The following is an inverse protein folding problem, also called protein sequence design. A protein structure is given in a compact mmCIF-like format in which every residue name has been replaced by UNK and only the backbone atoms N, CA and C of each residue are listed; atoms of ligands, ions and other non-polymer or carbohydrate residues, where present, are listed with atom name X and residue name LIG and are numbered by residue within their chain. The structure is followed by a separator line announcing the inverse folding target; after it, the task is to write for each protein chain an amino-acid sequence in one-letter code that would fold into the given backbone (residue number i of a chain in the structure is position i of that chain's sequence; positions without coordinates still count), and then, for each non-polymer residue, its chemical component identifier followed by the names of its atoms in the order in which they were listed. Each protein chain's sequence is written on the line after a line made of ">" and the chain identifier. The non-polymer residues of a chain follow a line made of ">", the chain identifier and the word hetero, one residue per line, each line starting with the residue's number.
data_IF_994506162541
#
_entry.id   IF_994506162541
#
_cell.length_a   1.000
_cell.length_b   1.000
_cell.length_c   1.000
_cell.angle_alpha   90.00
_cell.angle_beta   90.00
_cell.angle_gamma   90.00
#
_symmetry.space_group_name_H-M   'P 1'
#
loop_
_entity.id
_entity.type
_entity.pdbx_description
1 polymer ?
#
# COMPACT_ATOMS: atom_id res chain seq x y z
N UNK A 1 -14.28 5.99 19.28
CA UNK A 1 -13.20 6.60 18.40
C UNK A 1 -12.19 6.89 19.32
N UNK A 2 -10.77 6.23 18.74
CA UNK A 2 -9.54 6.37 19.77
C UNK A 2 -8.93 7.78 19.32
N UNK A 3 -8.27 8.54 20.55
CA UNK A 3 -8.38 9.79 19.81
C UNK A 3 -6.19 9.81 20.05
N UNK A 4 -5.89 10.71 19.11
CA UNK A 4 -4.20 10.81 18.70
C UNK A 4 -4.25 10.58 17.34
N UNK A 5 -2.61 9.46 16.88
CA UNK A 5 -2.22 9.01 16.00
C UNK A 5 -2.65 7.54 16.01
N UNK A 6 -3.16 6.67 15.96
CA UNK A 6 -3.75 5.03 16.02
C UNK A 6 -4.47 4.73 14.88
N UNK A 7 -4.46 5.09 13.68
CA UNK A 7 -5.71 4.49 12.68
C UNK A 7 -5.29 4.56 11.33
N UNK A 8 -5.59 3.64 10.34
CA UNK A 8 -5.27 3.82 9.37
C UNK A 8 -6.21 4.96 8.63
N UNK A 9 -6.79 6.06 9.36
CA UNK A 9 -7.43 6.97 8.26
C UNK A 9 -6.78 7.70 7.57
N UNK A 10 -7.28 9.04 6.90
CA UNK A 10 -6.27 9.80 5.87
C UNK A 10 -6.23 11.11 6.88
N UNK A 11 -6.92 10.95 7.99
CA UNK A 11 -6.43 12.43 8.75
C UNK A 11 -5.50 12.21 9.79
N UNK A 12 -5.17 10.47 10.02
CA UNK A 12 -4.11 10.16 10.77
C UNK A 12 -3.17 9.79 9.90
N UNK A 13 -2.92 9.42 8.25
CA UNK A 13 -1.68 8.77 8.42
C UNK A 13 -1.20 9.93 6.85
N UNK A 14 -2.07 10.87 6.64
CA UNK A 14 -1.77 11.93 5.71
C UNK A 14 -1.35 12.95 6.10
N UNK A 15 0.70 13.70 5.86
CA UNK A 15 0.79 14.33 6.87
C UNK A 15 1.57 15.36 5.60
N UNK A 16 1.77 16.50 5.92
CA UNK A 16 2.58 17.45 5.41
C UNK A 16 4.33 17.40 4.74
N UNK A 17 4.50 16.94 3.32
CA UNK A 17 5.87 16.91 3.20
C UNK A 17 6.26 18.37 2.38
N UNK A 18 7.12 18.83 2.40
CA UNK A 18 7.65 20.44 2.32
C UNK A 18 9.23 20.26 1.80
N UNK A 19 10.08 20.74 0.81
CA UNK A 19 10.75 20.42 0.34
C UNK A 19 11.24 21.58 -0.30
N UNK A 20 12.50 22.09 0.25
CA UNK A 20 13.28 23.50 -0.45
C UNK A 20 15.12 23.18 -0.52
N UNK A 21 15.65 23.78 -1.90
CA UNK A 21 16.68 23.61 -2.10
C UNK A 21 16.81 23.91 -3.47
N UNK A 22 18.20 24.29 -4.01
CA UNK A 22 18.42 24.87 -5.39
C UNK A 22 18.02 23.18 -6.47
N UNK A 23 17.45 23.78 -7.11
CA UNK A 23 16.84 23.13 -8.42
C UNK A 23 15.18 22.55 -8.06
N UNK A 24 15.11 22.83 -6.84
CA UNK A 24 13.30 22.39 -6.55
C UNK A 24 12.86 23.53 -6.85
N UNK A 25 11.16 22.93 -7.95
CA UNK A 25 10.39 24.21 -8.08
C UNK A 25 10.07 24.80 -7.08
N UNK A 26 9.88 26.08 -7.18
CA UNK A 26 9.07 27.20 -5.91
C UNK A 26 7.82 27.40 -5.78
N UNK A 27 6.94 27.20 -4.79
CA UNK A 27 5.89 27.25 -4.90
C UNK A 27 5.12 26.00 -5.57
N UNK A 28 5.49 24.69 -6.14
CA UNK A 28 4.73 24.11 -6.74
C UNK A 28 4.53 23.25 -5.74
N UNK A 29 3.47 22.27 -5.71
CA UNK A 29 2.81 21.06 -5.45
C UNK A 29 2.63 20.08 -6.26
N UNK A 30 3.44 19.43 -5.70
CA UNK A 30 3.23 17.60 -6.21
C UNK A 30 2.09 17.12 -5.72
N UNK A 31 1.38 16.39 -6.22
CA UNK A 31 0.50 15.23 -6.02
C UNK A 31 1.07 14.29 -5.26
N UNK A 32 2.37 13.89 -5.51
CA UNK A 32 3.17 12.11 -5.49
C UNK A 32 2.90 11.53 -4.72
N UNK A 33 2.55 10.27 -4.91
CA UNK A 33 2.23 9.26 -3.44
C UNK A 33 3.23 8.97 -3.20
N UNK A 34 3.88 9.22 -1.65
CA UNK A 34 5.28 8.90 -1.70
C UNK A 34 4.59 8.64 -0.23
N UNK A 35 5.78 8.10 0.90
CA UNK A 35 5.38 7.61 2.32
C UNK A 35 6.83 8.06 2.66
N UNK A 36 6.92 7.82 4.39
CA UNK A 36 8.24 8.43 4.72
C UNK A 36 9.29 7.22 4.63
N UNK A 37 8.89 6.13 3.67
CA UNK A 37 10.35 4.86 3.37
C UNK A 37 10.58 5.81 1.85
N UNK A 38 10.05 7.19 1.22
CA UNK A 38 11.08 7.58 -0.04
C UNK A 38 12.04 8.58 0.76
N UNK A 39 11.86 8.58 1.67
CA UNK A 39 12.80 9.83 2.45
C UNK A 39 14.11 9.53 2.13
N UNK A 40 14.82 7.99 2.40
CA UNK A 40 16.25 8.41 2.70
C UNK A 40 16.70 8.04 1.16
N UNK A 41 15.88 7.55 0.06
CA UNK A 41 16.28 7.11 -1.45
C UNK A 41 16.63 8.66 -1.93
N UNK A 42 15.63 9.97 -1.36
CA UNK A 42 15.23 11.12 -1.66
C UNK A 42 16.34 11.64 -1.39
N UNK A 43 17.30 11.82 -0.81
CA UNK A 43 18.11 12.70 0.48
C UNK A 43 19.33 11.78 -0.48
N UNK A 44 19.51 10.30 -0.64
CA UNK A 44 20.93 10.41 -1.45
C UNK A 44 20.72 10.46 -2.37
N UNK A 45 19.51 10.43 -3.45
CA UNK A 45 19.65 10.99 -4.57
C UNK A 45 19.69 12.72 -4.94
N UNK A 46 19.62 13.40 -4.37
CA UNK A 46 19.60 14.89 -4.18
C UNK A 46 20.89 14.97 -3.59
N UNK A 47 21.84 13.96 -3.05
CA UNK A 47 23.68 14.36 -2.32
C UNK A 47 23.81 13.42 -3.97
N UNK A 48 23.41 13.08 -4.78
CA UNK A 48 24.06 12.19 -6.17
C UNK A 48 24.99 10.92 -5.17
N UNK A 49 24.36 10.32 -4.21
CA UNK A 49 24.90 8.88 -4.04
C UNK A 49 24.32 8.04 -4.28
N UNK A 50 24.83 6.64 -4.38
CA UNK A 50 24.68 5.36 -4.83
C UNK A 50 22.99 5.39 -3.60
N UNK A 51 22.10 4.80 -4.23
CA UNK A 51 20.94 4.80 -3.20
C UNK A 51 21.00 3.00 -3.65
N UNK A 52 20.80 2.17 -2.21
CA UNK A 52 20.84 1.13 -1.75
C UNK A 52 19.81 0.03 -1.96
N UNK A 53 19.78 -1.07 -2.98
CA UNK A 53 18.39 -1.55 -3.22
C UNK A 53 18.03 -2.47 -2.37
N UNK A 54 17.96 -2.40 -0.99
CA UNK A 54 17.85 -3.02 0.28
C UNK A 54 16.44 -1.64 0.82
N UNK A 55 16.24 -0.92 -0.02
CA UNK A 55 15.48 0.79 0.44
C UNK A 55 14.35 0.12 -0.13
N UNK A 56 12.77 0.02 0.45
CA UNK A 56 11.66 -0.31 0.18
C UNK A 56 11.06 0.93 -0.86
N UNK A 57 11.76 1.57 -0.99
CA UNK A 57 10.90 2.74 -1.85
C UNK A 57 11.51 3.42 -2.56
N UNK A 58 11.84 3.81 -3.99
CA UNK A 58 12.45 4.83 -4.37
C UNK A 58 12.42 6.19 -4.41
N UNK A 59 13.46 6.99 -4.77
CA UNK A 59 13.48 8.50 -4.39
C UNK A 59 12.36 9.37 -5.11
N UNK A 60 11.76 10.00 -4.51
CA UNK A 60 11.04 11.18 -4.80
C UNK A 60 10.94 11.97 -6.37
N UNK A 61 10.85 12.45 -7.33
CA UNK A 61 11.42 12.81 -8.13
C UNK A 61 11.02 14.09 -8.22
N UNK A 62 11.99 14.77 -7.17
CA UNK A 62 11.25 16.14 -6.49
C UNK A 62 12.07 17.31 -7.21
N UNK A 63 13.18 16.94 -8.48
CA UNK A 63 13.98 17.92 -9.42
C UNK A 63 13.28 18.10 -10.92
N UNK A 64 12.27 17.03 -11.02
CA UNK A 64 12.31 16.99 -12.50
C UNK A 64 11.09 17.88 -13.16
N UNK A 65 10.65 18.52 -11.94
CA UNK A 65 9.22 19.63 -11.86
C UNK A 65 7.92 18.48 -12.65
N UNK A 66 7.83 17.30 -13.04
CA UNK A 66 7.16 16.34 -13.51
C UNK A 66 6.08 15.92 -12.35
N UNK A 67 4.87 16.35 -12.41
CA UNK A 67 3.56 15.60 -12.04
C UNK A 67 3.93 13.91 -12.05
N UNK A 68 4.61 13.53 -11.73
CA UNK A 68 4.93 12.06 -11.55
C UNK A 68 3.66 11.38 -11.60
N UNK A 69 2.53 11.19 -12.71
CA UNK A 69 1.28 10.97 -12.40
C UNK A 69 0.77 10.32 -13.35
N UNK A 70 -0.19 8.84 -13.22
CA UNK A 70 -0.54 7.99 -14.32
C UNK A 70 0.72 6.65 -14.42
N UNK A 71 1.19 6.58 -15.69
CA UNK A 71 1.76 5.10 -15.79
C UNK A 71 3.03 4.91 -15.19
N UNK A 72 3.79 5.84 -14.62
CA UNK A 72 5.15 6.12 -14.27
C UNK A 72 4.66 6.30 -12.77
N UNK A 73 3.60 6.35 -12.06
CA UNK A 73 3.87 6.64 -10.76
C UNK A 73 4.70 5.49 -9.81
N UNK A 74 5.89 5.98 -9.12
CA UNK A 74 6.87 5.20 -8.49
C UNK A 74 5.91 4.08 -7.42
N UNK A 75 4.63 4.56 -6.98
CA UNK A 75 4.33 3.71 -5.69
C UNK A 75 2.59 3.82 -5.67
N UNK A 76 2.26 2.45 -6.70
CA UNK A 76 0.47 2.72 -6.26
C UNK A 76 0.06 2.36 -4.88
N UNK A 77 0.60 1.03 -4.31
CA UNK A 77 0.51 0.53 -3.29
C UNK A 77 1.33 0.69 -2.09
N UNK A 78 1.06 0.84 -1.20
CA UNK A 78 1.69 0.71 0.06
C UNK A 78 0.83 0.13 1.45
N UNK A 79 1.91 0.12 2.21
CA UNK A 79 1.00 -0.57 3.46
C UNK A 79 1.09 1.15 4.79
N UNK A 80 -0.03 0.53 5.71
CA UNK A 80 -0.22 1.51 6.86
C UNK A 80 -0.40 0.63 8.08
N UNK A 81 0.60 0.40 8.87
CA UNK A 81 0.07 -0.74 9.96
C UNK A 81 0.27 -0.18 11.80
N UNK A 82 0.01 -0.79 12.19
CA UNK A 82 -0.06 -0.05 13.76
C UNK A 82 0.19 -1.68 14.75
N UNK A 83 1.05 -1.58 15.30
CA UNK A 83 1.32 -2.76 16.91
C UNK A 83 1.23 -2.13 17.93
N UNK A 84 0.36 -1.53 18.65
CA UNK A 84 0.45 -0.90 20.00
C UNK A 84 -1.12 -1.34 20.59
N UNK A 85 -1.30 -0.89 22.37
CA UNK A 85 -2.48 -0.07 22.71
C UNK A 85 -2.73 1.00 22.48
N UNK A 86 -3.85 1.40 21.49
CA UNK A 86 -4.43 2.51 21.87
C UNK A 86 -4.60 3.03 22.98
N UNK A 87 -4.61 4.43 22.73
CA UNK A 87 -5.41 4.88 24.21
C UNK A 87 -5.91 5.92 24.02
N UNK A 88 -6.74 7.00 25.14
CA UNK A 88 -7.47 7.75 24.67
C UNK A 88 -6.10 8.92 25.41
N UNK A 89 -6.23 10.07 24.55
CA UNK A 89 -5.03 11.34 24.72
C UNK A 89 -5.94 12.09 26.05
N UNK A 90 -5.38 12.57 27.20
CA UNK A 90 -5.63 12.52 28.15
C UNK A 90 -6.38 11.60 29.30
N UNK A 91 -6.12 10.13 28.74
CA UNK A 91 -6.80 9.00 29.61
C UNK A 91 -5.73 7.62 30.26
N UNK A 92 -6.18 7.58 31.15
CA UNK A 92 -5.37 6.04 31.50
C UNK A 92 -5.77 4.84 30.85
N UNK A 93 -7.17 5.39 29.83
CA UNK A 93 -7.80 4.13 28.88
C UNK A 93 -6.77 3.33 28.30
N UNK A 94 -6.54 2.19 28.17
CA UNK A 94 -5.91 1.47 27.06
C UNK A 94 -6.97 0.54 26.39
N UNK A 95 -6.41 0.28 25.15
CA UNK A 95 -7.76 -0.62 24.20
C UNK A 95 -6.47 -1.79 23.08
N UNK A 96 -6.80 -3.20 23.99
CA UNK A 96 -5.81 -4.02 22.86
C UNK A 96 -6.34 -4.47 21.63
N UNK A 97 -7.40 -3.60 21.07
CA UNK A 97 -7.98 -4.87 20.28
C UNK A 97 -7.87 -3.37 18.83
N UNK A 98 -6.63 -2.77 18.62
CA UNK A 98 -6.35 -1.61 18.14
C UNK A 98 -5.24 -2.14 16.86
N UNK A 99 -5.13 -3.35 16.91
CA UNK A 99 -3.69 -4.03 16.08
C UNK A 99 -3.76 -4.33 14.54
N UNK A 100 -3.67 -3.47 13.40
CA UNK A 100 -4.17 -3.38 12.24
C UNK A 100 -3.16 -3.50 11.20
N UNK A 101 -2.99 -4.07 10.10
CA UNK A 101 -2.60 -3.68 8.11
C UNK A 101 -3.62 -3.41 7.80
N UNK A 102 -3.08 -2.60 7.14
CA UNK A 102 -3.90 -1.70 6.04
C UNK A 102 -2.51 -1.92 4.33
N UNK A 103 -3.91 -1.81 3.30
CA UNK A 103 -3.10 -1.36 2.11
C UNK A 103 -3.59 0.01 1.72
N UNK A 104 -3.33 0.76 1.48
CA UNK A 104 -3.15 2.17 0.96
C UNK A 104 -3.21 2.06 -1.02
N UNK A 105 -4.05 2.38 -1.76
CA UNK A 105 -4.41 2.22 -3.22
C UNK A 105 -4.44 3.54 -3.85
N UNK A 106 -3.48 4.23 -4.51
CA UNK A 106 -3.72 5.26 -4.88
C UNK A 106 -3.33 5.13 -6.10
N UNK A 107 -4.26 5.68 -7.07
CA UNK A 107 -3.81 5.44 -8.39
C UNK A 107 -5.09 6.83 -9.34
N UNK A 108 -4.94 6.16 -10.86
CA UNK A 108 -5.58 7.24 -11.89
C UNK A 108 -7.19 6.65 -12.10
N UNK A 109 -7.89 7.48 -10.94
CA UNK A 109 -9.33 7.36 -10.93
C UNK A 109 -9.53 5.85 -9.36
N UNK A 110 -8.76 5.85 -8.64
CA UNK A 110 -9.10 5.39 -7.22
C UNK A 110 -8.14 5.75 -6.24
N UNK A 111 -8.81 6.23 -5.14
CA UNK A 111 -8.46 6.15 -4.00
C UNK A 111 -8.98 5.43 -2.97
N UNK A 112 -8.12 4.16 -1.83
CA UNK A 112 -8.46 3.57 -1.56
C UNK A 112 -8.11 2.60 -0.06
N UNK A 113 -8.60 2.30 0.98
CA UNK A 113 -8.31 2.01 1.94
C UNK A 113 -8.93 0.76 2.33
N UNK A 114 -7.51 -0.25 2.38
CA UNK A 114 -8.36 -1.38 2.98
C UNK A 114 -7.87 -1.78 4.37
N UNK A 115 -8.31 -2.43 5.39
CA UNK A 115 -7.77 -2.65 6.40
C UNK A 115 -8.49 -4.11 7.12
N UNK A 116 -7.81 -4.65 7.88
CA UNK A 116 -7.88 -5.74 8.33
C UNK A 116 -7.01 -5.54 9.82
N UNK A 117 -8.50 -5.84 10.85
CA UNK A 117 -8.02 -5.86 12.48
C UNK A 117 -7.51 -7.45 12.63
N UNK A 118 -6.72 -7.45 14.02
CA UNK A 118 -6.73 -8.38 14.84
C UNK A 118 -7.55 -8.81 15.25
N UNK A 119 -8.81 -8.31 15.39
CA UNK A 119 -9.88 -8.88 16.47
C UNK A 119 -10.76 -9.44 15.02
N UNK A 120 -10.19 -9.58 13.48
CA UNK A 120 -10.85 -9.88 12.39
C UNK A 120 -11.87 -9.35 11.44
N UNK A 121 -12.11 -8.30 12.17
CA UNK A 121 -12.65 -6.80 11.16
C UNK A 121 -12.31 -6.30 10.28
N UNK A 122 -12.76 -6.11 9.25
CA UNK A 122 -12.05 -5.76 7.96
C UNK A 122 -13.16 -4.23 7.26
N UNK A 123 -12.48 -3.38 6.83
CA UNK A 123 -12.67 -2.35 6.73
C UNK A 123 -12.51 -1.80 4.66
N UNK A 124 -13.50 -1.40 4.53
CA UNK A 124 -13.05 -0.63 3.14
C UNK A 124 -13.51 0.15 2.46
N UNK A 125 -12.83 1.12 2.31
CA UNK A 125 -13.67 2.34 1.97
C UNK A 125 -12.58 2.94 0.55
N UNK A 126 -13.53 3.45 -0.15
CA UNK A 126 -13.25 4.54 -1.66
C UNK A 126 -13.41 5.85 -1.31
N UNK A 127 -12.14 6.59 -1.23
CA UNK A 127 -12.15 7.43 -0.66
C UNK A 127 -11.92 8.86 -2.10
N UNK A 128 -12.29 8.06 -3.44
CA UNK A 128 -13.15 9.32 -4.02
C UNK A 128 -14.85 9.52 -4.09
N UNK A 129 -15.29 8.35 -3.53
CA UNK A 129 -16.86 8.65 -3.44
C UNK A 129 -16.92 8.89 -1.44
N UNK A 130 -15.80 8.88 -0.43
CA UNK A 130 -16.40 8.74 0.95
C UNK A 130 -15.18 9.42 1.00
N UNK A 131 -14.72 10.71 1.01
CA UNK A 131 -13.20 11.45 1.21
C UNK A 131 -13.05 11.52 2.70
N UNK A 132 -13.63 11.23 3.71
CA UNK A 132 -14.21 11.42 5.14
C UNK A 132 -14.15 10.01 5.62
N UNK A 133 -14.28 8.88 4.96
CA UNK A 133 -13.97 7.50 5.35
C UNK A 133 -14.96 7.03 6.34
N UNK A 134 -16.43 7.73 6.37
CA UNK A 134 -17.50 7.64 7.12
C UNK A 134 -18.43 6.01 7.36
N UNK A 135 -18.38 5.66 5.71
CA UNK A 135 -19.15 4.49 5.26
C UNK A 135 -18.07 3.18 5.08
N UNK A 136 -17.81 2.08 5.65
CA UNK A 136 -17.04 1.26 5.68
C UNK A 136 -17.99 -0.03 4.77
N UNK A 137 -17.95 -0.02 3.25
CA UNK A 137 -18.31 -0.88 2.19
C UNK A 137 -17.72 -2.08 1.64
N UNK A 138 -16.73 -2.84 3.18
CA UNK A 138 -16.28 -4.09 3.00
C UNK A 138 -17.67 -4.93 2.50
N UNK A 139 -18.41 -4.69 3.32
CA UNK A 139 -19.85 -5.92 3.07
C UNK A 139 -20.30 -6.29 1.41
N UNK A 140 -21.09 -5.19 0.98
CA UNK A 140 -21.30 -4.83 -0.21
C UNK A 140 -20.53 -5.04 -1.43
N UNK A 141 -19.25 -4.96 -1.26
CA UNK A 141 -18.10 -5.21 -2.11
C UNK A 141 -17.93 -6.39 -2.52
N UNK A 142 -17.52 -7.05 -3.87
CA UNK A 142 -17.59 -7.79 -4.54
C UNK A 142 -16.26 -8.85 -4.18
N UNK A 143 -16.17 -9.88 -4.02
CA UNK A 143 -15.16 -10.64 -3.46
C UNK A 143 -14.01 -10.49 -4.38
N UNK A 144 -14.46 -10.60 -5.79
CA UNK A 144 -13.48 -10.37 -6.61
C UNK A 144 -12.68 -9.34 -6.67
N UNK A 145 -13.04 -8.07 -6.30
CA UNK A 145 -12.52 -7.17 -6.37
C UNK A 145 -11.84 -7.41 -4.42
N UNK A 146 -12.06 -7.41 -3.51
CA UNK A 146 -11.60 -7.58 -2.31
C UNK A 146 -10.05 -8.36 -2.20
N UNK A 147 -10.23 -9.99 -3.35
CA UNK A 147 -9.00 -10.82 -3.52
C UNK A 147 -7.86 -10.04 -3.51
N UNK A 148 -7.67 -8.98 -4.79
CA UNK A 148 -6.81 -7.98 -4.85
C UNK A 148 -6.07 -7.33 -4.04
N UNK A 149 -7.09 -6.50 -2.74
CA UNK A 149 -6.76 -6.17 -1.36
C UNK A 149 -5.90 -7.09 -1.08
N UNK A 150 -6.60 -7.79 -1.13
CA UNK A 150 -5.92 -9.02 0.30
C UNK A 150 -4.41 -9.69 -0.47
N UNK A 151 -4.14 -9.94 -1.72
CA UNK A 151 -3.02 -10.16 -2.58
C UNK A 151 -1.63 -9.30 -2.11
N UNK A 152 -2.68 -8.35 -2.26
CA UNK A 152 -1.56 -6.75 -1.96
C UNK A 152 -1.03 -6.79 -0.71
N UNK A 153 -2.12 -7.20 0.41
CA UNK A 153 -2.28 -6.88 2.37
C UNK A 153 -0.78 -8.30 2.38
N UNK A 154 -0.80 -9.16 1.70
CA UNK A 154 -0.42 -10.58 2.12
C UNK A 154 1.15 -10.53 1.65
N UNK A 155 2.04 -9.40 0.34
CA UNK A 155 2.85 -8.95 -0.12
C UNK A 155 3.51 -7.91 0.90
N UNK A 156 2.82 -6.76 0.83
CA UNK A 156 3.24 -5.46 1.52
C UNK A 156 3.21 -5.62 3.21
N UNK A 157 2.84 -6.68 3.99
CA UNK A 157 2.49 -6.86 5.45
C UNK A 157 4.43 -7.31 5.60
N UNK A 158 4.71 -7.77 4.88
CA UNK A 158 6.65 -8.46 5.05
C UNK A 158 7.41 -8.20 3.86
N UNK A 159 7.12 -7.10 2.81
CA UNK A 159 8.05 -6.98 2.16
C UNK A 159 9.24 -6.30 2.53
N UNK A 160 10.04 -6.42 1.41
CA UNK A 160 11.68 -5.85 2.01
C UNK A 160 12.37 -5.40 0.48
N UNK A 161 12.61 -4.11 0.33
CA UNK A 161 13.31 -3.12 -0.62
C UNK A 161 12.53 -3.97 -2.25
N UNK A 162 12.91 -4.69 -3.14
CA UNK A 162 11.99 -4.66 -4.47
C UNK A 162 10.88 -5.15 -4.19
N UNK A 163 10.39 -6.12 -3.51
CA UNK A 163 9.29 -6.59 -3.34
C UNK A 163 8.29 -5.42 -2.72
N UNK A 164 8.72 -4.17 -1.98
CA UNK A 164 7.77 -3.35 -1.27
C UNK A 164 7.35 -2.25 -2.78
N UNK A 165 8.94 -1.87 -3.43
CA UNK A 165 8.87 -1.33 -4.72
C UNK A 165 7.31 -1.51 -5.83
N UNK A 166 7.42 -3.22 -6.19
CA UNK A 166 6.97 -3.61 -7.14
C UNK A 166 6.19 -4.92 -6.68
N UNK A 167 4.77 -4.76 -5.78
CA UNK A 167 4.32 -5.65 -5.33
C UNK A 167 3.35 -6.30 -6.15
N UNK A 168 2.75 -6.09 -7.07
CA UNK A 168 2.21 -7.04 -8.30
C UNK A 168 3.32 -8.06 -9.24
N UNK A 169 4.68 -7.85 -9.27
CA UNK A 169 5.72 -8.34 -9.95
C UNK A 169 5.59 -9.82 -8.67
N UNK A 170 5.71 -9.43 -7.90
CA UNK A 170 5.64 -10.58 -6.30
C UNK A 170 4.10 -11.75 -6.81
N UNK A 171 3.11 -11.09 -7.05
CA UNK A 171 2.38 -11.71 -7.10
C UNK A 171 1.92 -12.04 -8.61
N UNK A 172 2.69 -11.42 -9.80
CA UNK A 172 2.73 -12.37 -11.12
C UNK A 172 3.99 -12.30 -11.40
N UNK A 173 4.66 -13.49 -10.96
CA UNK A 173 6.20 -13.29 -11.37
C UNK A 173 6.72 -13.89 -12.82
N UNK A 174 5.58 -14.65 -13.16
CA UNK A 174 5.88 -15.45 -14.80
C UNK A 174 5.24 -14.46 -15.38
N UNK A 175 5.30 -13.27 -15.80
CA UNK A 175 5.03 -12.32 -16.47
C UNK A 175 6.60 -11.61 -16.76
N UNK A 176 7.11 -11.45 -17.95
CA UNK A 176 8.30 -10.94 -18.32
C UNK A 176 8.44 -9.97 -17.79
N UNK A 177 9.99 -9.61 -17.40
CA UNK A 177 10.22 -8.27 -16.69
C UNK A 177 10.33 -7.12 -18.34
N UNK A 178 9.10 -6.42 -18.50
CA UNK A 178 9.48 -5.65 -19.68
C UNK A 178 10.71 -4.27 -18.96
N UNK A 179 11.86 -4.10 -19.81
CA UNK A 179 12.59 -3.86 -19.33
C UNK A 179 12.54 -2.28 -19.45
N UNK A 180 13.33 -1.27 -18.72
CA UNK A 180 13.51 0.29 -18.59
C UNK A 180 13.47 0.71 -20.09
N UNK A 181 12.13 0.50 -21.12
CA UNK A 181 12.35 0.78 -22.40
C UNK A 181 10.91 1.88 -22.35
N UNK A 182 10.90 3.07 -22.99
CA UNK A 182 9.69 3.90 -23.25
C UNK A 182 9.47 3.08 -24.82
N UNK A 183 8.62 1.70 -24.22
CA UNK A 183 8.13 0.72 -25.38
C UNK A 183 6.38 0.99 -25.31
N UNK A 184 5.85 1.29 -26.27
CA UNK A 184 4.68 0.97 -27.08
C UNK A 184 4.92 -0.33 -27.17
N UNK A 185 4.76 -1.27 -26.55
CA UNK A 185 4.54 -3.12 -26.67
C UNK A 185 3.39 -3.21 -27.09
N UNK A 186 2.88 -3.52 -28.46
CA UNK A 186 1.74 -4.17 -28.76
C UNK A 186 2.03 -5.78 -28.55
N UNK A 187 2.07 -6.62 -27.63
CA UNK A 187 1.96 -8.04 -27.50
C UNK A 187 0.80 -8.00 -26.34
N UNK A 188 0.26 -9.44 -27.01
CA UNK A 188 -1.38 -9.68 -26.01
C UNK A 188 -1.92 -10.25 -24.70
N UNK A 189 -0.22 -10.12 -23.89
CA UNK A 189 -0.69 -10.62 -22.74
C UNK A 189 0.40 -9.33 -21.59
N UNK A 190 -0.82 -8.36 -21.56
CA UNK A 190 -0.14 -7.28 -20.66
C UNK A 190 0.04 -7.65 -19.38
N UNK A 191 1.38 -7.34 -18.86
CA UNK A 191 1.69 -7.92 -17.26
C UNK A 191 0.95 -6.80 -16.45
N UNK A 192 0.38 -7.41 -15.41
CA UNK A 192 -0.47 -6.88 -14.13
C UNK A 192 0.91 -6.13 -13.09
N UNK A 193 0.59 -4.64 -13.70
CA UNK A 193 1.24 -3.70 -13.13
C UNK A 193 0.42 -2.35 -12.00
N UNK A 194 -0.90 -2.72 -12.21
CA UNK A 194 -1.71 -2.04 -11.43
C UNK A 194 -3.22 -3.01 -10.71
N UNK A 195 -3.95 -2.03 -9.96
CA UNK A 195 -5.08 -2.16 -9.25
C UNK A 195 -6.19 -3.05 -11.01
N UNK A 196 -6.08 -1.94 -12.08
CA UNK A 196 -6.95 -1.65 -13.23
C UNK A 196 -6.20 -2.89 -14.05
N UNK A 197 -5.10 -3.25 -14.62
CA UNK A 197 -4.81 -5.20 -14.41
C UNK A 197 -5.22 -5.82 -14.09
N UNK A 198 -5.33 -5.79 -12.90
CA UNK A 198 -5.49 -7.05 -11.57
C UNK A 198 -6.67 -7.21 -11.60
N UNK A 199 -7.66 -6.38 -12.02
CA UNK A 199 -9.24 -6.29 -12.28
C UNK A 199 -9.93 -7.17 -13.58
N UNK A 200 -8.35 -7.93 -14.52
CA UNK A 200 -9.40 -8.77 -15.06
C UNK A 200 -10.01 -9.86 -14.71
N UNK A 201 -10.75 -10.03 -15.41
CA UNK A 201 -11.70 -11.10 -14.72
C UNK A 201 -10.82 -12.75 -15.26
N UNK A 202 -9.58 -12.35 -16.27
CA UNK A 202 -9.16 -13.78 -16.13
C UNK A 202 -8.02 -14.32 -15.62
N UNK A 203 -7.91 -13.29 -14.13
CA UNK A 203 -7.17 -13.70 -12.63
C UNK A 203 -8.37 -13.81 -11.85
N UNK A 204 -9.60 -13.66 -11.58
CA UNK A 204 -10.71 -13.79 -10.95
C UNK A 204 -10.29 -15.00 -10.45
N UNK A 205 -9.74 -16.29 -10.53
CA UNK A 205 -10.07 -17.65 -9.79
C UNK A 205 -8.39 -17.69 -9.58
N UNK A 206 -7.37 -17.11 -9.91
CA UNK A 206 -6.22 -16.84 -9.55
C UNK A 206 -6.18 -16.38 -8.05
N UNK A 207 -6.50 -15.29 -8.16
CA UNK A 207 -6.90 -14.25 -6.90
C UNK A 207 -7.92 -15.09 -6.06
N UNK A 208 -8.82 -15.30 -6.48
CA UNK A 208 -9.76 -16.06 -5.16
C UNK A 208 -9.26 -17.53 -4.28
N UNK A 209 -8.28 -18.34 -5.28
CA UNK A 209 -7.20 -19.05 -4.43
C UNK A 209 -6.07 -18.36 -3.50
N UNK A 210 -5.69 -17.36 -3.77
CA UNK A 210 -4.69 -16.79 -3.22
C UNK A 210 -5.23 -17.10 -1.31
N UNK A 211 -3.77 -17.12 -0.81
CA UNK A 211 -4.28 -17.16 1.02
C UNK A 211 -4.82 -15.73 1.21
N UNK A 212 -5.62 -15.62 2.55
CA UNK A 212 -5.86 -14.67 2.79
C UNK A 212 -5.33 -14.53 4.50
N UNK A 213 -4.63 -13.34 4.52
CA UNK A 213 -3.87 -12.67 5.78
C UNK A 213 -5.32 -12.76 6.98
N UNK A 214 -4.94 -12.87 8.27
CA UNK A 214 -5.63 -13.10 9.46
C UNK A 214 -4.20 -12.73 10.93
N UNK A 215 -4.71 -12.41 11.62
CA UNK A 215 -3.90 -12.20 13.03
C UNK A 215 -4.44 -13.23 13.93
N UNK A 216 -3.71 -13.96 14.15
CA UNK A 216 -3.76 -15.35 15.40
C UNK A 216 -4.44 -14.58 16.93
N UNK A 217 -4.02 -13.46 17.32
CA UNK A 217 -3.94 -13.16 18.42
C UNK A 217 -3.91 -11.18 18.12
N UNK A 218 -4.13 -10.55 19.19
CA UNK A 218 -4.17 -9.30 19.20
C UNK A 218 -2.91 -8.93 19.61
N UNK A 219 -1.36 -9.23 19.36
CA UNK A 219 -0.24 -8.69 19.58
C UNK A 219 -0.39 -7.10 19.61
N UNK A 220 0.72 -6.64 20.96
CA UNK A 220 0.96 -4.99 20.54
C UNK A 220 2.49 -4.61 20.09
N UNK A 221 2.91 -6.17 19.30
CA UNK A 221 4.45 -5.88 18.20
C UNK A 221 4.42 -6.61 17.27
N UNK A 222 5.11 -6.32 16.01
CA UNK A 222 5.43 -7.54 15.19
C UNK A 222 5.45 -8.63 15.70
N UNK A 223 4.89 -10.10 15.01
CA UNK A 223 5.46 -10.85 15.10
C UNK A 223 5.37 -11.97 13.54
N UNK A 224 5.89 -12.34 13.06
CA UNK A 224 5.46 -13.34 11.79
C UNK A 224 4.87 -14.87 11.79
N UNK A 225 4.74 -14.83 13.00
CA UNK A 225 4.22 -16.23 13.40
C UNK A 225 2.55 -16.06 13.68
N UNK A 226 2.40 -14.72 14.28
CA UNK A 226 1.07 -14.38 14.48
C UNK A 226 0.08 -13.91 13.53
N UNK A 227 1.04 -13.42 12.21
CA UNK A 227 0.29 -12.62 11.20
C UNK A 227 0.89 -13.49 10.10
N UNK A 228 -0.42 -14.04 9.87
CA UNK A 228 0.11 -15.52 8.92
C UNK A 228 -0.95 -15.69 7.93
N UNK A 229 -0.83 -15.87 6.70
CA UNK A 229 -1.70 -15.96 5.35
C UNK A 229 -2.45 -17.44 5.72
N UNK A 230 -3.44 -17.50 5.55
CA UNK A 230 -4.31 -19.04 5.77
C UNK A 230 -3.89 -20.10 4.69
N UNK A 231 -3.46 -21.37 4.94
CA UNK A 231 -3.64 -22.21 3.58
C UNK A 231 -4.52 -21.72 2.39
N UNK A 232 -3.83 -22.07 1.41
CA UNK A 232 -4.77 -21.95 0.04
C UNK A 232 -5.44 -23.45 0.45
N UNK A 233 -6.68 -22.85 -0.30
CA UNK A 233 -7.65 -24.01 -0.49
C UNK A 233 -7.26 -25.23 -1.03
N UNK A 234 -6.49 -26.10 -1.25
CA UNK A 234 -5.84 -27.04 -1.60
C UNK A 234 -5.89 -28.14 -0.89
N UNK A 235 -6.55 -29.30 -0.76
CA UNK A 235 -6.67 -30.05 0.60
C UNK A 235 -7.69 -29.99 1.21
N UNK A 236 -8.94 -29.98 1.00
CA UNK A 236 -10.45 -30.63 1.37
C UNK A 236 -10.44 -31.91 0.65
#
# INVERSE_FOLDING_TARGET
>A
MYAGKQTAYEEDTNIPFIIRGPGIAKGKKSNAVATHTHFPATVLSLAKLPIPDSLDAHSIPVLENKSVYGKDQPTEAFSVEFWSQAFMENSTARFDANTYKSVRLIGQGYNLLYTVWCTGEKEYYDLVEDPFQTKNIYKSTKPAFLNRLDALLNVLRTCKGPTCRDPWAVIHPTQKPVGNGNGHGHGKDKSVRSLKDALNKKFDKFYAELPKFHFKECLHYYNPTNEETAPRHTEL
#
